data_IF_553879084399
#
_entry.id   IF_553879084399
#
_cell.length_a   1.000
_cell.length_b   1.000
_cell.length_c   1.000
_cell.angle_alpha   90.00
_cell.angle_beta   90.00
_cell.angle_gamma   90.00
#
_symmetry.space_group_name_H-M   'P 1'
#
loop_
_entity.id
_entity.type
_entity.pdbx_description
1 polymer ?
#
# COMPACT_ATOMS: atom_id res chain seq x y z
N UNK A 1 17.72 12.67 -46.90
CA UNK A 1 16.95 11.44 -47.00
C UNK A 1 16.50 11.29 -45.17
N UNK A 2 15.62 11.87 -44.49
CA UNK A 2 14.85 11.55 -42.75
C UNK A 2 14.10 10.17 -42.51
N UNK A 3 14.72 9.30 -42.33
CA UNK A 3 14.23 8.08 -41.58
C UNK A 3 13.68 7.67 -40.90
N UNK A 4 12.80 9.13 -40.57
CA UNK A 4 11.51 8.89 -39.23
C UNK A 4 10.25 8.70 -39.04
N UNK A 5 10.06 7.38 -40.06
CA UNK A 5 8.29 7.39 -40.23
C UNK A 5 8.70 5.43 -40.01
N UNK A 6 9.80 5.04 -39.47
CA UNK A 6 9.61 3.20 -39.16
C UNK A 6 10.12 3.53 -37.59
N UNK A 7 10.84 4.44 -37.12
CA UNK A 7 11.08 3.58 -35.70
C UNK A 7 10.78 2.94 -34.33
N UNK A 8 9.25 3.34 -34.33
CA UNK A 8 7.97 2.60 -33.85
C UNK A 8 7.74 1.56 -33.61
N UNK A 9 8.24 0.43 -34.58
CA UNK A 9 8.04 -0.50 -35.26
C UNK A 9 9.27 -1.51 -34.52
N UNK A 10 10.11 -1.21 -34.54
CA UNK A 10 11.33 -1.67 -34.22
C UNK A 10 11.40 -1.64 -32.50
N UNK A 11 10.65 -0.50 -31.91
CA UNK A 11 10.97 -0.68 -30.42
C UNK A 11 12.18 -0.57 -29.73
N UNK A 12 12.92 0.07 -30.54
CA UNK A 12 14.26 0.60 -30.39
C UNK A 12 15.43 0.12 -31.11
N UNK A 13 15.26 -1.05 -31.20
CA UNK A 13 15.86 -1.74 -32.10
C UNK A 13 16.44 -0.90 -33.20
N UNK A 14 17.80 -0.86 -33.69
CA UNK A 14 18.45 -0.32 -34.33
C UNK A 14 18.93 -1.37 -35.74
N UNK A 15 18.16 -1.14 -36.73
CA UNK A 15 17.99 -1.88 -38.20
C UNK A 15 19.32 -1.73 -38.93
N UNK A 16 19.83 -2.27 -39.36
CA UNK A 16 21.33 -2.11 -40.50
C UNK A 16 21.46 -3.61 -41.42
N UNK A 17 22.16 -3.31 -41.95
CA UNK A 17 22.69 -4.35 -43.23
C UNK A 17 24.22 -4.31 -42.44
N UNK A 18 24.87 -5.70 -42.90
CA UNK A 18 26.10 -6.06 -42.59
C UNK A 18 26.07 -6.94 -43.60
N UNK A 19 27.01 -7.80 -44.61
CA UNK A 19 27.49 -8.24 -45.50
C UNK A 19 26.03 -9.27 -46.12
N UNK A 20 25.27 -7.99 -46.82
CA UNK A 20 24.28 -8.66 -47.72
C UNK A 20 22.96 -8.98 -46.59
N UNK A 21 23.36 -9.13 -45.35
CA UNK A 21 22.54 -9.67 -44.67
C UNK A 21 21.17 -8.65 -43.70
N UNK A 22 20.21 -8.57 -43.67
CA UNK A 22 19.62 -7.68 -42.44
C UNK A 22 19.75 -8.12 -40.88
N UNK A 23 20.15 -6.69 -40.35
CA UNK A 23 20.52 -6.93 -38.83
C UNK A 23 19.87 -6.07 -37.88
N UNK A 24 20.07 -6.29 -37.18
CA UNK A 24 18.66 -5.41 -36.18
C UNK A 24 19.84 -5.68 -34.51
N UNK A 25 20.31 -4.44 -34.22
CA UNK A 25 21.15 -4.01 -32.49
C UNK A 25 20.15 -3.72 -31.73
N UNK A 26 20.10 -4.32 -31.01
CA UNK A 26 20.29 -3.77 -29.13
C UNK A 26 21.08 -2.71 -28.86
N UNK A 27 20.89 -1.73 -27.99
CA UNK A 27 22.01 -1.31 -26.77
C UNK A 27 21.11 -0.78 -25.65
N UNK A 28 22.17 -1.37 -24.68
CA UNK A 28 21.47 -1.33 -23.26
C UNK A 28 21.74 -0.12 -22.94
N UNK A 29 20.48 0.47 -22.48
CA UNK A 29 20.83 2.07 -21.63
C UNK A 29 21.17 2.19 -20.37
N UNK A 30 21.52 0.93 -20.09
CA UNK A 30 21.97 1.21 -18.69
C UNK A 30 23.46 0.50 -18.47
N UNK A 31 23.68 -0.39 -19.07
CA UNK A 31 25.42 -0.73 -19.58
C UNK A 31 26.26 -0.72 -20.67
N UNK A 32 25.25 -0.14 -22.02
CA UNK A 32 26.14 0.00 -22.91
C UNK A 32 26.27 -1.39 -23.86
N UNK A 33 25.83 -2.48 -23.07
CA UNK A 33 26.03 -3.95 -23.86
C UNK A 33 24.72 -3.99 -24.45
N UNK A 34 25.27 -5.17 -26.25
CA UNK A 34 24.53 -4.75 -27.29
C UNK A 34 24.51 -6.19 -27.78
N UNK A 35 23.29 -6.48 -28.24
CA UNK A 35 23.30 -7.78 -28.99
C UNK A 35 23.05 -7.20 -30.58
N UNK A 36 23.33 -8.27 -31.29
CA UNK A 36 22.65 -7.98 -32.96
C UNK A 36 22.15 -9.39 -33.01
N UNK A 37 20.72 -9.36 -33.92
CA UNK A 37 20.27 -10.17 -34.25
C UNK A 37 20.12 -10.22 -35.92
N UNK A 38 20.90 -11.76 -36.83
CA UNK A 38 20.71 -11.59 -38.30
C UNK A 38 19.59 -12.05 -38.33
N UNK A 39 18.92 -11.88 -39.96
CA UNK A 39 17.52 -12.08 -40.26
C UNK A 39 17.58 -12.78 -41.84
N UNK A 40 17.61 -13.54 -42.22
CA UNK A 40 18.08 -14.16 -43.61
C UNK A 40 16.56 -14.32 -44.15
N UNK A 41 15.16 -13.97 -44.08
CA UNK A 41 14.51 -13.07 -44.86
C UNK A 41 13.96 -11.87 -44.51
N UNK A 42 13.97 -10.58 -45.36
CA UNK A 42 13.09 -9.40 -45.58
C UNK A 42 13.03 -8.30 -44.66
N UNK A 43 14.35 -8.60 -43.21
CA UNK A 43 14.17 -7.54 -42.12
C UNK A 43 12.79 -7.21 -41.52
N UNK A 44 12.10 -8.08 -41.24
CA UNK A 44 10.90 -7.80 -40.82
C UNK A 44 10.94 -7.10 -39.19
N UNK A 45 10.46 -6.02 -38.74
CA UNK A 45 10.86 -5.62 -37.06
C UNK A 45 9.90 -6.26 -36.20
N UNK A 46 8.77 -7.38 -36.23
CA UNK A 46 8.34 -8.25 -36.00
C UNK A 46 9.46 -9.32 -35.57
N UNK A 47 9.76 -10.33 -36.34
CA UNK A 47 10.74 -10.51 -35.61
C UNK A 47 12.29 -10.64 -35.20
N UNK A 48 12.68 -9.54 -34.90
CA UNK A 48 13.85 -9.46 -34.40
C UNK A 48 13.13 -8.41 -33.03
N UNK A 49 12.22 -8.07 -33.03
CA UNK A 49 11.49 -7.92 -32.05
C UNK A 49 11.06 -8.64 -30.66
N UNK A 50 10.74 -9.74 -31.64
CA UNK A 50 10.54 -11.06 -30.89
C UNK A 50 11.37 -12.13 -30.95
N UNK A 51 12.63 -11.75 -31.50
CA UNK A 51 13.88 -12.78 -30.92
C UNK A 51 14.42 -12.34 -29.70
N UNK A 52 14.53 -10.92 -29.99
CA UNK A 52 15.01 -9.52 -28.69
C UNK A 52 13.98 -10.05 -26.99
N UNK A 53 13.03 -9.95 -27.47
CA UNK A 53 12.23 -10.05 -26.03
C UNK A 53 12.72 -12.03 -25.77
N UNK A 54 12.42 -12.88 -26.52
CA UNK A 54 12.75 -14.52 -26.52
C UNK A 54 14.66 -14.33 -25.95
N UNK A 55 15.44 -13.34 -26.01
CA UNK A 55 16.35 -13.28 -25.15
C UNK A 55 16.49 -12.68 -23.87
N UNK A 56 15.30 -12.30 -23.41
CA UNK A 56 15.52 -11.76 -22.21
C UNK A 56 15.72 -10.00 -21.68
N UNK A 57 15.88 -9.47 -23.61
CA UNK A 57 15.78 -7.73 -23.14
C UNK A 57 14.29 -7.70 -23.53
N UNK A 58 14.15 -6.30 -22.29
CA UNK A 58 13.13 -5.49 -22.66
C UNK A 58 13.22 -4.54 -23.26
N UNK A 59 12.23 -3.99 -24.13
CA UNK A 59 12.12 -3.19 -25.20
C UNK A 59 10.94 -2.41 -24.60
N UNK A 60 11.37 -0.95 -24.96
CA UNK A 60 10.86 0.46 -24.65
C UNK A 60 11.74 1.17 -23.92
N UNK A 61 12.33 0.99 -22.74
CA UNK A 61 13.64 1.21 -22.85
C UNK A 61 14.63 0.58 -22.46
N UNK A 62 15.56 0.42 -23.76
CA UNK A 62 16.64 -1.24 -24.07
C UNK A 62 17.18 -1.59 -22.79
N UNK A 63 16.80 -2.72 -22.75
CA UNK A 63 17.90 -3.16 -20.83
C UNK A 63 18.05 -4.88 -21.26
N UNK A 64 19.20 -5.07 -21.44
CA UNK A 64 19.46 -6.35 -21.29
C UNK A 64 19.03 -7.12 -20.03
N UNK A 65 19.47 -8.44 -21.04
CA UNK A 65 18.99 -9.37 -19.53
C UNK A 65 19.66 -9.21 -18.50
N UNK A 66 21.24 -9.16 -18.40
CA UNK A 66 21.82 -8.67 -17.00
C UNK A 66 21.13 -7.67 -16.15
N UNK A 67 20.96 -6.53 -16.71
CA UNK A 67 20.05 -5.44 -16.25
C UNK A 67 18.83 -5.35 -15.44
N UNK A 68 18.31 -6.27 -16.56
CA UNK A 68 16.75 -6.73 -15.91
C UNK A 68 16.94 -7.46 -14.81
N UNK A 69 17.99 -8.85 -14.96
CA UNK A 69 18.22 -9.71 -13.62
C UNK A 69 18.45 -8.75 -12.26
N UNK A 70 19.54 -8.07 -12.52
CA UNK A 70 20.03 -6.89 -11.49
C UNK A 70 18.99 -5.99 -10.88
N UNK A 71 18.22 -5.75 -11.81
CA UNK A 71 17.11 -5.06 -11.27
C UNK A 71 15.87 -5.36 -10.67
N UNK A 72 15.37 -7.17 -10.66
CA UNK A 72 14.72 -7.99 -10.10
C UNK A 72 15.06 -7.98 -8.45
N UNK A 73 16.70 -8.86 -8.58
CA UNK A 73 17.24 -8.98 -7.42
C UNK A 73 17.39 -7.94 -6.87
N UNK A 74 17.22 -6.78 -6.77
CA UNK A 74 17.43 -5.03 -6.27
C UNK A 74 15.75 -5.20 -5.58
N UNK A 75 14.82 -5.51 -6.39
CA UNK A 75 13.61 -5.32 -6.16
C UNK A 75 12.63 -6.43 -5.25
N UNK A 76 13.50 -7.74 -5.24
CA UNK A 76 12.97 -8.75 -3.89
C UNK A 76 14.05 -8.22 -2.77
N UNK A 77 15.11 -7.60 -2.65
CA UNK A 77 15.72 -7.61 -1.44
C UNK A 77 15.43 -6.21 -0.60
N UNK A 78 14.62 -5.24 -1.60
CA UNK A 78 13.67 -3.88 -0.72
C UNK A 78 12.45 -3.92 -0.77
N UNK A 79 11.93 -5.62 -0.40
CA UNK A 79 10.54 -5.91 0.14
C UNK A 79 10.11 -6.38 1.52
N UNK A 80 11.04 -6.08 2.29
CA UNK A 80 11.11 -5.82 3.71
C UNK A 80 10.17 -4.72 3.83
N UNK A 81 8.24 -4.98 4.00
CA UNK A 81 7.66 -4.06 4.43
C UNK A 81 6.81 -2.90 3.34
N UNK A 82 5.86 -3.60 2.36
CA UNK A 82 4.91 -3.02 1.69
C UNK A 82 4.32 -4.30 1.26
N UNK A 83 3.23 -5.46 1.18
CA UNK A 83 2.40 -5.73 0.70
C UNK A 83 1.66 -5.31 -0.26
N UNK A 84 1.35 -5.22 -1.83
CA UNK A 84 1.02 -4.79 -2.81
C UNK A 84 -0.83 -5.39 -2.41
N UNK A 85 -1.82 -4.66 -2.03
CA UNK A 85 -3.15 -5.59 -1.92
C UNK A 85 -3.45 -6.00 -3.38
N UNK A 86 -3.35 -7.16 -3.05
CA UNK A 86 -3.95 -7.70 -4.66
C UNK A 86 -5.20 -8.23 -4.13
N UNK A 87 -6.51 -8.10 -4.46
CA UNK A 87 -7.84 -8.15 -4.09
C UNK A 87 -7.68 -9.84 -5.00
N UNK A 88 -7.44 -10.60 -4.49
CA UNK A 88 -7.56 -12.35 -4.63
C UNK A 88 -8.92 -12.47 -4.53
N UNK A 89 -9.96 -13.04 -5.28
CA UNK A 89 -11.35 -13.60 -5.42
C UNK A 89 -11.14 -15.04 -4.55
N UNK A 90 -10.17 -14.95 -3.84
CA UNK A 90 -10.01 -16.83 -3.12
C UNK A 90 -11.33 -17.00 -2.54
N UNK A 91 -11.54 -17.81 -2.86
CA UNK A 91 -13.01 -18.10 -1.97
C UNK A 91 -12.46 -18.75 -0.72
N UNK A 92 -13.30 -18.20 0.29
CA UNK A 92 -12.19 -18.09 1.50
C UNK A 92 -12.23 -19.87 1.89
N UNK A 93 -11.60 -20.28 2.32
CA UNK A 93 -11.40 -21.60 2.60
C UNK A 93 -11.95 -22.02 3.79
N UNK A 94 -13.29 -23.37 4.18
CA UNK A 94 -14.13 -23.77 4.94
C UNK A 94 -13.89 -23.15 6.41
N UNK A 95 -12.87 -23.74 7.03
CA UNK A 95 -12.21 -22.75 7.92
C UNK A 95 -12.16 -21.43 8.31
N UNK A 96 -12.28 -21.06 7.58
CA UNK A 96 -11.89 -19.14 7.12
C UNK A 96 -13.82 -18.39 7.55
N UNK A 97 -14.52 -19.44 6.73
CA UNK A 97 -15.98 -18.92 6.62
C UNK A 97 -16.29 -19.51 8.13
N UNK A 98 -15.80 -20.52 9.07
CA UNK A 98 -16.21 -21.07 10.02
C UNK A 98 -15.83 -20.11 10.93
N UNK A 99 -14.71 -19.38 11.04
CA UNK A 99 -13.89 -17.78 11.63
C UNK A 99 -14.40 -16.94 11.65
N UNK A 100 -15.57 -16.18 10.64
CA UNK A 100 -16.10 -15.35 9.94
C UNK A 100 -17.63 -15.13 10.81
N UNK A 101 -18.37 -16.44 11.07
CA UNK A 101 -19.28 -16.68 11.55
C UNK A 101 -18.92 -16.57 12.94
N UNK A 102 -18.47 -17.05 13.87
CA UNK A 102 -17.97 -16.91 14.88
C UNK A 102 -18.09 -15.64 15.95
N UNK A 103 -17.16 -15.38 14.90
CA UNK A 103 -16.55 -13.75 14.88
C UNK A 103 -18.30 -12.60 15.02
N UNK A 104 -18.96 -13.15 14.16
CA UNK A 104 -20.32 -12.56 14.26
C UNK A 104 -21.01 -12.89 15.20
N UNK A 105 -21.05 -13.98 15.61
CA UNK A 105 -21.69 -14.16 16.32
C UNK A 105 -21.12 -13.93 18.15
N UNK A 106 -20.12 -13.63 18.22
CA UNK A 106 -19.56 -12.85 19.29
C UNK A 106 -19.58 -11.76 19.31
N UNK A 107 -19.59 -11.24 18.36
CA UNK A 107 -19.99 -9.96 18.40
C UNK A 107 -21.32 -9.19 18.52
N UNK A 108 -22.27 -10.27 18.02
CA UNK A 108 -23.79 -10.04 18.46
C UNK A 108 -24.32 -10.33 20.09
N UNK A 109 -23.59 -10.69 20.41
CA UNK A 109 -23.58 -11.25 21.74
C UNK A 109 -22.74 -10.01 23.04
N UNK A 110 -22.13 -9.33 22.36
CA UNK A 110 -21.04 -8.64 23.39
C UNK A 110 -21.48 -7.25 22.90
N UNK A 111 -21.70 -7.04 21.33
CA UNK A 111 -22.10 -5.63 21.27
C UNK A 111 -23.97 -5.16 21.59
N UNK A 112 -23.46 -3.82 22.64
CA UNK A 112 -24.61 -3.18 23.11
C UNK A 112 -25.23 -2.64 21.87
N UNK A 113 -26.44 -2.61 21.15
CA UNK A 113 -26.85 -1.49 19.75
C UNK A 113 -27.64 -0.64 20.39
N UNK A 114 -28.02 -0.63 21.10
CA UNK A 114 -28.65 0.43 22.19
C UNK A 114 -27.50 1.49 22.39
N UNK A 115 -26.68 1.01 23.18
CA UNK A 115 -25.65 2.03 23.61
C UNK A 115 -24.63 2.41 22.54
N UNK A 116 -24.27 1.05 21.87
CA UNK A 116 -23.13 1.30 20.69
C UNK A 116 -21.70 1.39 21.53
N UNK A 117 -22.01 0.29 22.18
CA UNK A 117 -20.44 -0.14 23.26
C UNK A 117 -20.89 -1.53 23.27
N UNK A 118 -19.45 -2.23 23.82
CA UNK A 118 -19.38 -3.08 23.87
C UNK A 118 -19.62 -4.24 25.23
N UNK A 119 -20.19 -4.95 26.23
CA UNK A 119 -20.34 -5.48 27.32
C UNK A 119 -19.19 -6.20 27.67
N UNK A 120 -19.33 -6.09 29.07
CA UNK A 120 -18.71 -7.26 29.81
C UNK A 120 -16.72 -7.03 29.35
N UNK A 121 -16.51 -5.91 29.12
CA UNK A 121 -14.86 -5.76 28.77
C UNK A 121 -14.16 -6.02 27.73
N UNK A 122 -15.83 -6.75 26.40
CA UNK A 122 -14.79 -6.97 25.37
C UNK A 122 -14.73 -5.83 24.28
N UNK A 123 -13.69 -6.30 23.38
CA UNK A 123 -13.18 -5.35 22.45
C UNK A 123 -13.04 -5.63 20.99
N UNK A 124 -13.05 -5.38 19.95
CA UNK A 124 -12.51 -5.28 18.51
C UNK A 124 -11.21 -6.40 18.86
N UNK A 125 -10.24 -5.91 19.56
CA UNK A 125 -8.96 -6.63 19.76
C UNK A 125 -9.41 -7.91 20.59
N UNK A 126 -10.45 -8.19 21.43
CA UNK A 126 -10.07 -9.34 21.96
C UNK A 126 -10.91 -10.24 21.31
N UNK A 127 -12.02 -9.88 20.37
CA UNK A 127 -13.15 -11.25 19.46
C UNK A 127 -11.64 -11.27 18.21
N UNK A 128 -10.82 -10.53 17.82
CA UNK A 128 -10.23 -10.96 16.92
C UNK A 128 -9.08 -11.71 17.52
N UNK A 129 -8.62 -12.24 18.66
CA UNK A 129 -7.82 -13.02 19.51
C UNK A 129 -8.05 -13.77 19.37
N UNK A 130 -9.97 -14.33 20.38
CA UNK A 130 -10.25 -15.39 20.20
C UNK A 130 -11.05 -15.98 18.93
N UNK A 131 -10.88 -15.38 17.98
CA UNK A 131 -11.28 -16.06 16.20
C UNK A 131 -10.47 -16.05 15.26
N UNK A 132 -8.85 -15.21 16.10
CA UNK A 132 -7.81 -15.46 14.62
C UNK A 132 -7.89 -14.47 13.39
N UNK A 133 -8.75 -13.65 13.76
CA UNK A 133 -9.22 -12.76 12.94
C UNK A 133 -7.97 -11.78 12.91
N UNK A 134 -8.14 -10.72 12.12
CA UNK A 134 -7.29 -9.04 12.65
C UNK A 134 -8.94 -8.03 13.05
N UNK A 135 -8.27 -7.79 14.02
CA UNK A 135 -8.50 -6.54 14.57
C UNK A 135 -9.46 -5.80 13.60
N UNK A 136 -8.93 -5.02 12.17
CA UNK A 136 -9.72 -4.46 11.63
C UNK A 136 -10.92 -5.00 10.27
N UNK A 137 -10.56 -5.89 10.51
CA UNK A 137 -12.14 -6.85 9.77
C UNK A 137 -12.80 -7.19 10.90
N UNK A 138 -12.93 -7.33 12.32
CA UNK A 138 -13.77 -7.08 13.09
C UNK A 138 -14.21 -5.76 13.59
N UNK A 139 -13.55 -4.86 13.40
CA UNK A 139 -14.19 -3.26 13.54
C UNK A 139 -15.28 -2.47 12.41
N UNK A 140 -14.23 -3.28 10.96
CA UNK A 140 -15.39 -3.31 10.06
C UNK A 140 -16.76 -3.73 9.66
N UNK A 141 -16.45 -5.25 10.88
CA UNK A 141 -18.00 -5.87 10.52
C UNK A 141 -18.79 -5.37 11.69
N UNK A 142 -17.91 -5.36 12.77
CA UNK A 142 -19.24 -4.22 13.70
C UNK A 142 -19.60 -3.27 13.35
N UNK A 143 -19.18 -2.07 12.62
CA UNK A 143 -19.19 -0.82 11.94
C UNK A 143 -20.34 -1.25 10.83
N UNK A 144 -20.37 -2.29 10.27
CA UNK A 144 -21.14 -2.54 9.00
C UNK A 144 -22.69 -3.32 9.21
N UNK A 145 -22.58 -3.98 10.36
CA UNK A 145 -23.75 -4.73 10.89
C UNK A 145 -24.64 -4.15 12.11
N UNK A 146 -23.58 -3.65 12.97
CA UNK A 146 -24.38 -3.81 14.34
C UNK A 146 -23.82 -1.58 14.37
N UNK A 147 -22.95 -1.00 13.39
CA UNK A 147 -22.67 0.31 14.04
C UNK A 147 -21.29 0.69 14.74
N UNK A 148 -21.11 2.34 14.58
CA UNK A 148 -20.16 2.65 15.05
C UNK A 148 -20.04 2.47 17.08
N UNK A 149 -18.79 2.58 17.12
CA UNK A 149 -18.69 2.27 18.59
C UNK A 149 -18.70 3.69 19.19
N UNK A 150 -19.98 3.82 19.99
CA UNK A 150 -19.72 5.48 20.81
C UNK A 150 -19.13 5.47 22.02
N UNK A 151 -18.28 7.05 22.24
CA UNK A 151 -17.27 7.18 23.16
C UNK A 151 -18.51 7.31 24.19
N UNK A 152 -18.33 6.14 26.05
CA UNK A 152 -18.94 6.01 27.11
C UNK A 152 -19.14 7.00 27.27
N UNK A 153 -20.66 7.84 28.18
CA UNK A 153 -20.94 8.54 28.39
C UNK A 153 -20.04 9.40 30.04
N UNK A 154 -19.34 8.69 30.63
CA UNK A 154 -18.40 8.26 31.43
C UNK A 154 -17.53 9.44 30.66
N UNK A 155 -16.39 9.16 29.92
CA UNK A 155 -15.73 9.66 29.21
C UNK A 155 -16.08 11.17 28.73
N UNK A 156 -17.21 11.31 28.07
CA UNK A 156 -17.81 12.31 27.90
C UNK A 156 -17.66 13.25 29.13
N UNK A 157 -18.49 12.89 30.16
CA UNK A 157 -18.29 13.60 31.28
C UNK A 157 -17.12 14.14 31.98
N UNK A 158 -16.27 13.26 31.67
CA UNK A 158 -14.69 13.55 32.68
C UNK A 158 -14.15 14.36 31.45
N UNK A 159 -14.21 14.18 29.86
CA UNK A 159 -13.65 15.48 29.57
C UNK A 159 -14.23 16.98 29.71
N UNK A 160 -15.45 16.69 30.11
CA UNK A 160 -16.17 17.92 30.22
C UNK A 160 -15.63 18.76 31.84
N UNK A 161 -15.43 17.76 33.24
CA UNK A 161 -14.40 17.98 33.91
C UNK A 161 -13.38 18.51 34.10
N UNK A 162 -13.04 17.58 32.88
CA UNK A 162 -11.12 18.38 32.31
C UNK A 162 -10.77 19.80 32.31
N UNK A 163 -11.81 20.14 30.84
CA UNK A 163 -11.81 21.53 30.67
C UNK A 163 -12.67 22.03 31.73
N UNK A 164 -13.39 21.71 32.86
CA UNK A 164 -13.94 22.71 33.37
C UNK A 164 -12.91 22.89 34.47
N UNK A 165 -11.84 22.26 34.65
CA UNK A 165 -11.04 22.26 35.77
C UNK A 165 -10.04 23.06 35.42
N UNK A 166 -9.40 22.90 33.79
CA UNK A 166 -8.35 24.03 33.02
C UNK A 166 -9.43 25.11 33.19
N UNK A 167 -10.07 25.53 32.74
CA UNK A 167 -10.52 26.55 33.16
C UNK A 167 -10.74 27.37 34.72
N UNK A 168 -11.11 26.42 35.45
CA UNK A 168 -10.83 27.38 36.77
C UNK A 168 -9.17 27.29 37.15
N UNK A 169 -8.18 26.73 36.70
CA UNK A 169 -6.80 26.60 36.60
C UNK A 169 -6.40 28.07 36.25
N UNK A 170 -7.47 28.09 34.97
CA UNK A 170 -6.48 29.55 34.05
C UNK A 170 -7.14 31.09 35.29
N UNK A 171 -8.47 30.73 35.24
CA UNK A 171 -9.33 31.40 36.46
C UNK A 171 -8.56 31.91 38.14
N UNK A 172 -8.36 30.86 38.29
CA UNK A 172 -6.84 31.03 39.50
C UNK A 172 -5.99 31.63 39.54
N UNK A 173 -4.89 31.36 38.06
CA UNK A 173 -3.86 31.55 37.84
C UNK A 173 -3.66 33.56 37.78
N UNK A 174 -5.06 33.77 36.86
CA UNK A 174 -5.39 35.00 36.52
C UNK A 174 -5.72 36.01 37.27
N UNK A 175 -6.64 35.46 38.77
CA UNK A 175 -7.04 36.17 40.02
C UNK A 175 -5.05 36.25 40.65
N UNK A 176 -4.22 34.98 40.66
CA UNK A 176 -3.45 35.39 41.73
C UNK A 176 -1.99 36.01 40.81
N UNK A 177 -2.10 35.97 39.56
CA UNK A 177 -1.09 37.33 38.80
C UNK A 177 -1.31 38.27 39.17
N UNK A 178 -3.02 38.88 39.09
CA UNK A 178 -3.40 40.00 39.10
C UNK A 178 -2.90 40.43 40.94
N UNK A 179 -3.27 39.28 41.83
CA UNK A 179 -3.04 40.08 43.32
C UNK A 179 -1.74 39.95 43.17
N UNK A 180 -0.45 39.27 42.68
CA UNK A 180 0.70 39.22 42.93
C UNK A 180 1.35 40.61 42.48
N UNK A 181 0.85 41.05 41.21
CA UNK A 181 0.85 42.43 41.23
C UNK A 181 0.45 43.22 41.85
N UNK A 182 -0.29 43.82 42.84
CA UNK A 182 -0.89 44.33 43.25
C UNK A 182 -0.14 44.39 44.75
N UNK A 183 0.31 43.41 45.34
CA UNK A 183 1.12 43.33 46.28
C UNK A 183 2.26 43.41 46.13
N UNK A 184 3.02 43.68 45.12
CA UNK A 184 4.45 43.88 44.87
C UNK A 184 5.17 43.02 44.83
N UNK A 185 4.74 41.52 44.81
CA UNK A 185 4.97 40.14 44.97
C UNK A 185 5.99 39.57 43.64
N UNK A 186 5.22 39.95 42.63
CA UNK A 186 5.79 40.18 41.28
C UNK A 186 6.80 41.14 40.86
N UNK A 187 7.78 40.85 40.71
CA UNK A 187 9.35 41.93 39.70
C UNK A 187 8.86 41.80 38.38
#
# INVERSE_FOLDING_TARGET
>A
MTIYGRQSAWKGLVPFFEAGKFCARATCETCGGHNTWRSERGGDPSISVKRARQSGWRLGRITCPDCVAKAKEKKVNTKANVTPIKADTQIPSPDARQKRRDAHELIALAFDLANGIYKDGYSDARIAKETGLSEDWVAKRREDEFGPLKEPDELAALRAELVGAAQTIAQVQAKFEALSKKMGWAA
#
